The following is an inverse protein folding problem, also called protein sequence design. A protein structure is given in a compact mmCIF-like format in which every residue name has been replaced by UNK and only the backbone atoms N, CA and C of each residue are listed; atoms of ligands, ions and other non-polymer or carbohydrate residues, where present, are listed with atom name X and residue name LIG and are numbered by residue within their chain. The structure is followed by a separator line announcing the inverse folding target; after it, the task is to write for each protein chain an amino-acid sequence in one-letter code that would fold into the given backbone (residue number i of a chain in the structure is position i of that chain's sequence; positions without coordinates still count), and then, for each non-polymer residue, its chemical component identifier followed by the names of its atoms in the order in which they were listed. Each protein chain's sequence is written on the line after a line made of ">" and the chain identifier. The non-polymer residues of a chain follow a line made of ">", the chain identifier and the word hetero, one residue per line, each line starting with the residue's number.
data_IF_336173379383
#
_entry.id   IF_336173379383
#
_cell.length_a   1.000
_cell.length_b   1.000
_cell.length_c   1.000
_cell.angle_alpha   90.00
_cell.angle_beta   90.00
_cell.angle_gamma   90.00
#
_symmetry.space_group_name_H-M   'P 1'
#
loop_
_entity.id
_entity.type
_entity.pdbx_description
1 polymer ?
#
# COMPACT_ATOMS: atom_id res chain seq x y z
N UNK A 1 23.14 -23.04 9.80
CA UNK A 1 22.18 -23.62 9.04
C UNK A 1 21.31 -23.99 10.46
N UNK A 2 21.63 -24.57 11.48
CA UNK A 2 21.03 -25.09 12.74
C UNK A 2 20.56 -24.04 13.23
N UNK A 3 21.21 -22.73 13.62
CA UNK A 3 21.01 -21.78 14.11
C UNK A 3 20.13 -20.93 13.62
N UNK A 4 19.94 -20.84 12.46
CA UNK A 4 19.11 -20.32 12.09
C UNK A 4 17.46 -20.82 12.05
N UNK A 5 17.77 -22.29 11.94
CA UNK A 5 16.28 -22.96 12.04
C UNK A 5 15.43 -23.08 13.32
N UNK A 6 16.56 -22.71 14.25
CA UNK A 6 16.54 -22.65 15.89
C UNK A 6 15.61 -21.26 16.06
N UNK A 7 16.62 -20.09 15.20
CA UNK A 7 15.90 -18.69 15.24
C UNK A 7 14.36 -18.43 14.63
N UNK A 8 14.46 -18.69 13.73
CA UNK A 8 13.14 -19.16 12.49
C UNK A 8 12.11 -20.11 13.13
N UNK A 9 12.34 -21.06 14.03
CA UNK A 9 11.70 -22.08 14.99
C UNK A 9 10.94 -21.31 16.23
N UNK A 10 12.16 -20.77 16.83
CA UNK A 10 11.65 -19.66 17.76
C UNK A 10 11.04 -18.20 17.61
N UNK A 11 10.98 -17.89 16.14
CA UNK A 11 10.26 -16.52 16.30
C UNK A 11 8.77 -17.16 15.21
N UNK A 12 8.50 -18.35 15.14
CA UNK A 12 7.44 -18.78 13.98
C UNK A 12 6.74 -19.39 15.56
N UNK A 13 7.31 -19.74 16.92
CA UNK A 13 6.81 -20.09 18.11
C UNK A 13 6.13 -18.23 18.72
N UNK A 14 6.95 -17.94 18.38
CA UNK A 14 6.96 -16.45 18.93
C UNK A 14 5.94 -15.72 18.23
N UNK A 15 5.79 -15.72 17.12
CA UNK A 15 4.38 -15.00 16.55
C UNK A 15 3.03 -16.28 17.19
N UNK A 16 3.28 -17.59 17.11
CA UNK A 16 2.32 -18.19 17.37
C UNK A 16 1.98 -18.12 18.88
N UNK A 17 3.37 -17.90 19.87
CA UNK A 17 3.09 -17.44 21.08
C UNK A 17 2.77 -16.11 21.31
N UNK A 18 3.10 -15.05 20.22
CA UNK A 18 2.40 -13.83 20.62
C UNK A 18 0.76 -13.53 20.53
N UNK A 19 0.34 -14.72 19.13
CA UNK A 19 -0.88 -14.57 19.29
C UNK A 19 -1.74 -15.49 20.77
N UNK A 20 -1.15 -16.62 21.28
CA UNK A 20 -1.56 -17.60 22.13
C UNK A 20 -1.23 -16.82 23.32
N UNK A 21 -0.41 -15.76 23.52
CA UNK A 21 -0.06 -14.59 24.52
C UNK A 21 -1.04 -13.35 25.00
N UNK A 22 -1.60 -13.12 23.46
CA UNK A 22 -2.37 -12.27 23.78
C UNK A 22 -3.46 -12.43 24.17
N UNK A 23 -4.09 -14.22 24.08
CA UNK A 23 -4.83 -14.73 24.82
C UNK A 23 -5.12 -14.99 26.03
N UNK A 24 -3.60 -15.53 26.26
CA UNK A 24 -3.28 -15.55 27.89
C UNK A 24 -2.79 -14.39 28.55
N UNK A 25 -2.51 -13.16 28.29
CA UNK A 25 -2.61 -11.91 28.77
C UNK A 25 -4.06 -11.32 28.91
N UNK A 26 -4.33 -11.31 27.70
CA UNK A 26 -6.06 -10.77 28.35
C UNK A 26 -6.89 -12.00 29.63
N UNK A 27 -6.19 -13.03 29.58
CA UNK A 27 -6.74 -13.88 30.83
C UNK A 27 -6.09 -13.31 31.93
N UNK A 28 -4.71 -12.87 31.95
CA UNK A 28 -4.06 -11.83 32.81
C UNK A 28 -4.11 -10.45 33.04
N UNK A 29 -5.16 -10.16 33.01
CA UNK A 29 -5.65 -8.29 32.73
C UNK A 29 -4.53 -7.60 32.00
N UNK A 30 -3.76 -8.01 31.66
CA UNK A 30 -2.70 -7.23 30.64
C UNK A 30 -3.72 -6.50 29.53
N UNK A 31 -3.55 -4.95 29.15
CA UNK A 31 -4.62 -4.47 28.36
C UNK A 31 -3.80 -4.40 27.46
N UNK A 32 -4.48 -5.58 25.99
CA UNK A 32 -3.86 -5.10 25.03
C UNK A 32 -4.04 -3.66 23.90
N UNK A 33 -3.23 -3.00 23.55
CA UNK A 33 -3.71 -1.78 22.22
C UNK A 33 -4.40 -2.25 21.07
N UNK A 34 -5.44 -1.72 21.71
CA UNK A 34 -6.92 -1.43 20.22
C UNK A 34 -6.30 -0.74 19.01
N UNK A 35 -6.75 -1.01 18.05
CA UNK A 35 -6.61 -0.30 17.13
C UNK A 35 -7.94 0.94 16.92
N UNK A 36 -7.45 2.30 16.83
CA UNK A 36 -8.31 3.42 17.10
C UNK A 36 -9.35 3.28 15.64
N UNK A 37 -9.44 2.44 14.79
CA UNK A 37 -9.90 2.73 13.23
C UNK A 37 -10.78 1.32 13.32
N UNK A 38 -11.47 0.85 12.56
CA UNK A 38 -11.67 -0.46 12.00
C UNK A 38 -11.96 -0.34 10.63
N UNK A 39 -11.14 -0.64 9.75
CA UNK A 39 -10.99 -0.38 7.99
C UNK A 39 -11.62 -1.94 7.49
N UNK A 40 -11.86 -1.52 6.29
CA UNK A 40 -12.28 -2.92 5.50
C UNK A 40 -11.36 -4.18 6.31
N UNK A 41 -10.10 -4.07 5.81
CA UNK A 41 -9.55 -5.67 6.46
C UNK A 41 -9.92 -6.44 7.72
N UNK A 42 -10.75 -5.83 8.37
CA UNK A 42 -11.22 -6.35 9.02
C UNK A 42 -11.95 -7.72 8.97
N UNK A 43 -12.52 -7.62 7.56
CA UNK A 43 -13.29 -8.46 7.24
C UNK A 43 -12.52 -10.07 6.88
N UNK A 44 -11.04 -9.61 6.80
CA UNK A 44 -9.98 -10.77 6.04
C UNK A 44 -9.93 -11.66 7.29
N UNK A 45 -10.47 -13.00 7.47
CA UNK A 45 -10.61 -14.14 8.23
C UNK A 45 -9.39 -14.42 8.86
N UNK A 46 -8.64 -14.83 9.74
CA UNK A 46 -7.47 -15.18 10.39
C UNK A 46 -7.45 -16.74 9.97
N UNK A 47 -7.92 -17.75 9.47
CA UNK A 47 -8.28 -18.51 9.28
C UNK A 47 -7.45 -18.86 7.66
N UNK A 48 -7.50 -18.01 6.95
CA UNK A 48 -6.76 -18.19 5.32
C UNK A 48 -5.57 -17.75 5.59
N UNK A 49 -4.45 -18.85 6.12
CA UNK A 49 -2.76 -18.39 6.10
C UNK A 49 -2.28 -18.78 4.80
N UNK A 50 -1.46 -17.49 4.72
CA UNK A 50 -0.60 -17.78 3.31
C UNK A 50 0.13 -19.01 3.29
N UNK A 51 0.94 -18.93 2.10
CA UNK A 51 1.70 -20.08 1.78
C UNK A 51 2.71 -19.46 2.54
N UNK A 52 3.41 -21.04 3.67
CA UNK A 52 4.20 -20.47 4.73
C UNK A 52 5.84 -20.55 3.80
N UNK A 53 5.98 -20.33 3.04
CA UNK A 53 7.53 -20.52 2.28
C UNK A 53 7.48 -18.96 1.81
N UNK A 54 6.49 -18.53 1.31
CA UNK A 54 5.96 -16.94 0.80
C UNK A 54 6.68 -15.99 1.90
N UNK A 55 5.74 -16.57 2.81
CA UNK A 55 5.89 -15.49 4.00
C UNK A 55 7.00 -15.67 4.67
N UNK A 56 7.85 -16.47 4.46
CA UNK A 56 9.16 -16.62 5.07
C UNK A 56 10.64 -15.89 4.29
N UNK A 57 10.17 -15.81 3.14
CA UNK A 57 10.90 -14.98 2.09
C UNK A 57 10.64 -13.53 2.51
N UNK A 58 9.52 -13.26 2.44
CA UNK A 58 8.89 -11.85 3.18
C UNK A 58 9.48 -11.32 4.20
N UNK A 59 9.69 -12.15 5.20
CA UNK A 59 10.29 -11.47 6.07
C UNK A 59 11.66 -11.64 6.25
N UNK A 60 12.50 -12.66 5.54
CA UNK A 60 13.74 -12.29 4.94
C UNK A 60 14.09 -11.35 4.44
N UNK A 61 13.28 -10.58 3.39
CA UNK A 61 13.30 -9.72 2.43
C UNK A 61 12.98 -8.16 3.13
N UNK A 62 11.97 -8.15 3.98
CA UNK A 62 11.48 -6.77 4.98
C UNK A 62 12.19 -7.00 6.36
N UNK A 63 12.41 -7.81 6.78
CA UNK A 63 12.30 -8.26 8.56
C UNK A 63 11.26 -7.97 9.39
N UNK A 64 10.24 -7.57 8.83
CA UNK A 64 8.79 -8.01 9.47
C UNK A 64 7.61 -8.35 8.69
N UNK A 65 6.74 -8.64 9.14
CA UNK A 65 5.48 -8.92 8.70
C UNK A 65 4.24 -7.89 8.61
N UNK A 66 4.49 -6.82 7.94
CA UNK A 66 3.83 -5.56 7.51
C UNK A 66 2.18 -5.86 7.22
N UNK A 67 1.16 -5.51 7.22
CA UNK A 67 -0.26 -5.37 7.14
C UNK A 67 -0.50 -5.34 5.38
N UNK A 68 0.44 -5.09 4.97
CA UNK A 68 0.75 -4.78 3.12
C UNK A 68 1.08 -6.34 2.82
N UNK A 69 2.14 -6.58 3.33
CA UNK A 69 2.52 -7.97 3.35
C UNK A 69 1.28 -9.74 3.30
N UNK A 70 0.65 -9.30 4.79
CA UNK A 70 -0.30 -9.93 5.22
C UNK A 70 -1.48 -9.90 4.12
N UNK A 71 -1.80 -9.09 3.66
CA UNK A 71 -3.37 -8.55 2.68
C UNK A 71 -2.75 -9.41 1.44
N UNK A 72 -1.53 -8.84 0.89
CA UNK A 72 -1.07 -9.24 -0.58
C UNK A 72 -0.82 -11.10 -0.26
N UNK A 73 -0.70 -11.41 0.58
CA UNK A 73 -0.49 -12.46 0.91
C UNK A 73 -1.56 -13.83 0.34
N UNK A 74 -3.01 -13.06 0.76
CA UNK A 74 -3.54 -14.05 -0.14
C UNK A 74 -3.58 -13.98 -1.71
N UNK A 75 -2.86 -13.56 -2.01
CA UNK A 75 -2.38 -13.76 -3.44
C UNK A 75 -0.75 -14.26 -3.74
N UNK A 76 -0.56 -15.10 -3.05
CA UNK A 76 1.46 -15.54 -3.38
C UNK A 76 1.99 -15.05 -4.27
N UNK A 77 1.72 -15.54 -5.60
CA UNK A 77 2.49 -15.33 -6.49
C UNK A 77 2.63 -13.66 -6.94
N UNK A 78 1.32 -12.49 -6.87
CA UNK A 78 1.61 -11.28 -6.46
C UNK A 78 2.78 -10.57 -5.70
N UNK A 79 2.51 -11.31 -4.41
CA UNK A 79 2.84 -11.22 -3.28
C UNK A 79 4.62 -11.56 -3.50
N UNK A 80 5.26 -12.17 -4.02
CA UNK A 80 6.22 -12.97 -4.78
C UNK A 80 6.89 -11.93 -5.64
N UNK A 81 6.42 -11.07 -6.69
CA UNK A 81 6.58 -10.55 -7.39
C UNK A 81 7.05 -9.21 -6.65
N UNK A 82 5.76 -8.37 -6.07
CA UNK A 82 5.96 -7.61 -5.27
C UNK A 82 7.01 -6.74 -4.26
N UNK A 83 7.11 -8.08 -3.56
CA UNK A 83 8.80 -8.26 -2.66
C UNK A 83 9.58 -8.24 -2.82
N UNK A 84 10.27 -8.84 -4.52
CA UNK A 84 10.96 -9.01 -5.53
C UNK A 84 11.50 -7.12 -5.85
N UNK A 85 10.54 -6.97 -6.01
CA UNK A 85 10.19 -5.41 -6.67
C UNK A 85 10.78 -4.15 -5.42
N UNK A 86 9.89 -4.38 -4.38
CA UNK A 86 10.15 -3.18 -3.14
C UNK A 86 11.89 -3.40 -2.97
N UNK A 87 12.39 -4.71 -3.15
CA UNK A 87 13.76 -4.97 -2.56
C UNK A 87 14.58 -4.39 -4.05
N UNK A 88 14.25 -4.66 -4.92
CA UNK A 88 15.08 -3.93 -5.55
C UNK A 88 14.88 -2.67 -5.71
N UNK A 89 13.85 -1.97 -5.39
CA UNK A 89 13.90 -0.45 -5.50
C UNK A 89 14.33 0.69 -4.26
N UNK A 90 14.49 -0.45 -3.02
CA UNK A 90 14.75 0.17 -1.95
C UNK A 90 15.99 -0.44 -1.00
N UNK A 91 17.06 -1.43 -1.56
CA UNK A 91 17.83 -1.91 -0.90
C UNK A 91 18.87 -2.37 -1.16
N UNK A 92 18.62 -2.64 -2.90
CA UNK A 92 19.97 -3.18 -3.69
C UNK A 92 20.95 -1.80 -4.12
N UNK A 93 21.85 -2.19 -4.20
CA UNK A 93 22.79 -0.74 -4.58
C UNK A 93 22.05 -0.20 -6.10
N UNK A 94 22.11 1.03 -6.09
CA UNK A 94 21.30 2.10 -7.53
C UNK A 94 21.57 3.64 -7.51
N UNK A 95 21.02 4.01 -8.59
CA UNK A 95 21.78 5.06 -8.60
C UNK A 95 21.69 6.46 -7.56
N UNK A 96 20.40 5.91 -6.37
CA UNK A 96 20.17 6.96 -5.47
C UNK A 96 20.56 6.69 -4.47
N UNK A 97 20.85 7.56 -3.38
CA UNK A 97 21.28 6.98 -1.76
C UNK A 97 20.02 6.19 -1.00
N UNK A 98 20.30 5.41 0.04
CA UNK A 98 18.90 4.51 0.55
C UNK A 98 18.35 5.69 0.89
N UNK A 99 18.27 6.57 2.01
CA UNK A 99 17.57 7.51 2.81
C UNK A 99 17.13 8.62 1.60
N UNK A 100 17.28 8.57 0.52
CA UNK A 100 16.69 9.22 -0.23
C UNK A 100 15.48 8.89 -1.45
N UNK A 101 15.69 7.73 -1.13
CA UNK A 101 14.52 6.67 -1.89
C UNK A 101 13.50 6.24 -1.11
N UNK A 102 13.74 6.47 0.81
CA UNK A 102 12.56 6.52 1.91
C UNK A 102 11.80 7.81 1.27
N UNK A 103 12.98 8.92 1.60
CA UNK A 103 11.99 10.23 1.83
C UNK A 103 11.21 10.82 0.29
N UNK A 104 11.80 10.24 -1.27
CA UNK A 104 11.16 10.25 -1.73
C UNK A 104 9.47 9.55 -1.76
N UNK A 105 9.87 8.12 -1.48
CA UNK A 105 8.58 7.37 -1.23
C UNK A 105 7.25 8.20 0.02
N UNK A 106 8.08 8.33 0.91
CA UNK A 106 7.08 9.03 1.96
C UNK A 106 6.70 10.53 0.87
N UNK A 107 7.40 11.27 0.28
CA UNK A 107 6.68 12.52 -0.01
C UNK A 107 5.84 11.95 -1.43
N UNK A 108 5.83 10.99 -2.04
CA UNK A 108 4.98 10.68 -2.85
C UNK A 108 3.50 9.88 -2.52
N UNK A 109 3.74 9.40 -1.01
CA UNK A 109 2.79 8.57 -0.38
C UNK A 109 1.68 10.21 0.33
N UNK A 110 2.21 10.73 0.30
CA UNK A 110 1.83 12.08 1.20
C UNK A 110 1.01 13.00 0.19
N UNK A 111 0.90 12.69 -1.28
CA UNK A 111 0.17 13.26 -2.41
C UNK A 111 -1.37 12.39 -2.22
N UNK A 112 -1.39 11.32 -1.36
CA UNK A 112 -2.74 10.52 -1.18
C UNK A 112 -3.16 10.75 0.68
N UNK A 113 -2.24 11.37 0.93
CA UNK A 113 -2.42 11.63 2.52
C UNK A 113 -2.32 10.31 3.08
N UNK A 114 -1.35 9.20 2.48
CA UNK A 114 -1.06 8.14 2.78
C UNK A 114 -0.60 7.71 4.48
N UNK A 115 -1.03 8.03 5.46
CA UNK A 115 -0.20 8.21 6.52
C UNK A 115 0.62 7.12 6.70
N UNK A 116 0.15 5.60 6.44
CA UNK A 116 0.35 4.51 6.84
C UNK A 116 1.88 4.64 6.03
N UNK A 117 1.92 4.77 4.72
CA UNK A 117 3.25 4.68 3.91
C UNK A 117 4.13 5.83 4.21
N UNK A 118 3.51 7.26 4.87
CA UNK A 118 4.67 8.18 5.27
C UNK A 118 5.12 7.65 6.37
N UNK A 119 4.55 7.25 7.16
CA UNK A 119 5.26 6.51 8.74
C UNK A 119 5.70 6.10 8.45
N UNK A 120 5.53 4.94 7.62
CA UNK A 120 6.86 3.69 7.59
C UNK A 120 7.96 3.97 7.06
N UNK A 121 8.05 4.79 5.90
CA UNK A 121 9.11 5.37 5.19
C UNK A 121 9.45 5.96 5.87
N UNK A 122 8.82 6.99 6.86
CA UNK A 122 10.08 8.17 7.47
C UNK A 122 10.62 7.51 8.35
N UNK A 123 10.17 6.27 9.26
CA UNK A 123 10.83 5.54 10.04
C UNK A 123 12.04 4.65 9.10
N UNK A 124 11.89 4.21 8.20
CA UNK A 124 12.42 3.52 7.34
C UNK A 124 13.93 5.19 6.70
N UNK A 125 13.88 6.07 6.03
CA UNK A 125 14.45 6.76 6.11
C UNK A 125 15.87 7.93 7.37
N UNK A 126 14.93 7.34 8.83
CA UNK A 126 15.87 7.70 9.60
C UNK A 126 16.85 6.74 9.77
N UNK A 127 16.46 5.53 10.05
CA UNK A 127 17.53 4.52 9.73
C UNK A 127 18.47 4.08 9.01
N UNK A 128 17.67 4.68 7.39
CA UNK A 128 19.23 5.15 6.60
C UNK A 128 19.83 5.80 6.85
N UNK A 129 20.22 6.56 7.85
CA UNK A 129 20.74 7.67 8.41
C UNK A 129 20.20 8.98 7.84
N UNK A 130 19.16 9.21 7.52
CA UNK A 130 18.56 10.43 6.97
C UNK A 130 18.65 11.67 7.69
N UNK A 131 18.81 12.96 7.89
CA UNK A 131 18.72 14.15 8.27
C UNK A 131 17.33 14.42 8.90
N UNK A 132 16.64 13.84 9.82
CA UNK A 132 15.62 14.33 11.28
C UNK A 132 14.90 15.62 10.34
N UNK A 133 15.87 16.64 9.93
CA UNK A 133 14.92 18.12 9.60
C UNK A 133 14.70 18.11 8.27
N UNK A 134 14.66 17.13 7.28
CA UNK A 134 13.92 16.91 6.27
C UNK A 134 12.37 16.41 6.40
N UNK A 135 12.07 15.95 7.78
CA UNK A 135 10.77 15.56 8.25
C UNK A 135 9.87 16.47 8.45
N UNK A 136 10.59 17.85 9.03
CA UNK A 136 9.83 18.89 9.42
C UNK A 136 9.00 19.37 7.95
N UNK A 137 9.08 19.48 6.52
CA UNK A 137 8.49 19.67 5.54
C UNK A 137 9.16 19.75 4.24
N UNK A 138 9.14 19.61 2.80
CA UNK A 138 9.16 19.74 1.57
C UNK A 138 10.45 20.79 1.89
N UNK A 139 10.12 21.62 2.13
CA UNK A 139 11.50 22.82 2.51
C UNK A 139 12.56 22.65 2.67
N UNK A 140 12.52 21.70 3.68
CA UNK A 140 14.06 21.45 4.07
C UNK A 140 14.26 20.71 3.52
N UNK A 141 13.73 19.53 2.56
CA UNK A 141 15.04 19.01 1.85
C UNK A 141 16.15 18.94 0.95
N UNK A 142 16.82 18.29 0.85
CA UNK A 142 17.75 18.68 -0.16
C UNK A 142 17.30 19.67 -1.79
N UNK A 143 17.84 20.60 -2.09
CA UNK A 143 17.27 21.15 -3.65
C UNK A 143 16.96 20.12 -4.44
N UNK A 144 17.70 19.04 -5.21
CA UNK A 144 17.52 18.10 -5.50
C UNK A 144 16.38 17.06 -5.33
N UNK A 145 16.14 17.20 -4.35
CA UNK A 145 14.87 16.38 -4.06
C UNK A 145 13.62 16.76 -4.20
N UNK A 146 13.36 18.49 -3.82
CA UNK A 146 12.45 19.24 -3.71
C UNK A 146 12.39 19.78 -5.42
N UNK A 147 13.08 20.15 -6.31
CA UNK A 147 12.45 20.19 -7.71
C UNK A 147 11.86 18.78 -8.16
N UNK A 148 11.36 17.74 -7.53
CA UNK A 148 10.67 17.06 -7.56
C UNK A 148 8.94 16.97 -7.44
N UNK A 149 8.68 18.13 -6.54
CA UNK A 149 7.57 18.31 -6.41
C UNK A 149 6.75 18.47 -7.56
N UNK A 150 6.69 19.10 -8.18
CA UNK A 150 5.94 19.27 -9.58
C UNK A 150 5.58 17.73 -9.95
N UNK A 151 6.65 17.47 -10.76
CA UNK A 151 7.01 16.20 -11.57
C UNK A 151 5.91 14.99 -10.31
N UNK A 152 6.01 14.61 -8.86
CA UNK A 152 5.23 14.11 -8.42
C UNK A 152 3.57 14.22 -8.08
N UNK A 153 3.43 15.25 -8.12
CA UNK A 153 2.24 16.07 -8.36
C UNK A 153 1.75 15.97 -9.25
N UNK A 154 1.75 16.23 -10.56
CA UNK A 154 1.38 15.43 -11.75
C UNK A 154 1.51 13.81 -12.05
N UNK A 155 1.77 13.14 -11.81
CA UNK A 155 2.27 11.67 -11.48
C UNK A 155 0.76 11.30 -11.21
N UNK A 156 0.96 11.84 -9.71
CA UNK A 156 -0.42 10.74 -8.48
C UNK A 156 -1.52 11.74 -9.24
N UNK A 157 -1.79 12.75 -9.73
CA UNK A 157 -3.04 12.98 -10.30
C UNK A 157 -3.68 13.42 -12.00
N UNK A 158 -2.64 13.56 -12.47
CA UNK A 158 -2.71 13.71 -13.97
C UNK A 158 -1.80 13.78 -14.74
N UNK A 159 -1.19 12.27 -14.77
CA UNK A 159 -0.25 12.31 -15.83
C UNK A 159 0.27 12.35 -16.99
N UNK A 160 -0.97 12.07 -17.70
CA UNK A 160 -0.98 13.20 -19.08
C UNK A 160 -0.64 14.64 -19.19
N UNK A 161 -0.68 15.47 -18.16
CA UNK A 161 -0.15 16.83 -18.53
C UNK A 161 1.34 16.39 -18.68
N UNK A 162 2.06 15.64 -18.04
CA UNK A 162 3.64 15.77 -17.99
C UNK A 162 4.21 15.89 -19.60
N UNK A 163 5.39 17.06 -19.54
CA UNK A 163 5.75 17.52 -20.95
C UNK A 163 7.27 17.34 -20.85
N UNK A 164 7.94 17.47 -21.90
CA UNK A 164 9.19 17.47 -22.13
C UNK A 164 9.78 18.58 -21.09
N UNK A 165 9.67 19.73 -21.13
CA UNK A 165 9.32 20.69 -20.24
C UNK A 165 9.82 20.11 -18.16
N UNK A 166 8.86 19.29 -18.22
CA UNK A 166 8.49 19.30 -16.58
C UNK A 166 10.17 18.48 -16.29
N UNK A 167 10.33 17.46 -17.49
CA UNK A 167 11.79 16.82 -17.42
C UNK A 167 12.67 17.95 -16.96
N UNK A 168 12.65 18.67 -18.16
CA UNK A 168 13.97 19.33 -18.41
C UNK A 168 14.01 20.82 -16.83
N UNK A 169 13.07 20.75 -16.24
CA UNK A 169 13.31 21.47 -15.06
C UNK A 169 13.79 20.73 -13.82
N UNK A 170 13.97 19.76 -13.62
CA UNK A 170 14.33 18.54 -12.55
C UNK A 170 15.92 18.28 -12.95
N UNK A 171 16.08 18.52 -14.66
CA UNK A 171 17.49 18.18 -15.47
C UNK A 171 18.21 19.48 -15.78
N UNK A 172 17.84 20.66 -15.12
CA UNK A 172 19.25 22.21 -15.55
C UNK A 172 20.12 21.95 -16.03
N UNK A 173 20.73 22.12 -16.90
CA UNK A 173 22.27 21.43 -17.24
C UNK A 173 23.27 22.55 -17.34
N UNK A 174 23.43 22.65 -15.52
CA UNK A 174 24.88 23.03 -14.85
C UNK A 174 24.60 23.13 -13.63
N UNK A 175 23.57 23.51 -12.60
CA UNK A 175 24.13 23.36 -11.10
C UNK A 175 22.89 21.85 -10.65
N UNK A 176 23.24 21.07 -10.26
CA UNK A 176 22.14 19.93 -9.42
C UNK A 176 21.54 19.15 -10.25
N UNK A 177 22.06 18.29 -11.27
CA UNK A 177 21.26 17.69 -12.16
C UNK A 177 21.06 16.20 -11.64
N UNK A 178 19.57 16.30 -11.98
CA UNK A 178 19.33 14.47 -12.17
C UNK A 178 19.70 13.83 -13.28
N UNK A 179 20.22 12.70 -13.30
CA UNK A 179 20.87 11.79 -14.26
C UNK A 179 19.84 11.21 -14.42
N UNK A 180 19.71 10.95 -15.39
CA UNK A 180 18.62 9.84 -16.59
C UNK A 180 18.42 8.63 -15.47
N UNK A 181 19.28 8.28 -14.69
CA UNK A 181 19.23 7.03 -14.18
C UNK A 181 18.52 7.14 -12.88
N UNK A 182 19.09 8.19 -11.97
CA UNK A 182 18.42 8.59 -10.87
C UNK A 182 17.12 9.16 -11.39
N UNK A 183 16.76 10.03 -11.92
CA UNK A 183 15.31 10.13 -12.45
C UNK A 183 14.35 9.48 -12.71
N UNK A 184 15.00 7.99 -13.72
CA UNK A 184 13.81 6.67 -13.40
C UNK A 184 13.74 6.36 -12.35
N UNK A 185 14.41 6.01 -11.37
CA UNK A 185 14.52 5.17 -9.93
C UNK A 185 13.11 5.99 -9.50
N UNK A 186 13.68 7.44 -9.28
CA UNK A 186 12.63 8.16 -8.22
C UNK A 186 11.55 8.33 -9.09
N UNK A 187 11.38 8.26 -10.62
CA UNK A 187 9.76 8.40 -11.10
C UNK A 187 9.05 6.42 -10.76
N UNK A 188 9.61 5.53 -10.94
CA UNK A 188 9.45 4.27 -10.56
C UNK A 188 9.25 4.24 -9.06
N UNK A 189 9.54 5.25 -8.00
CA UNK A 189 9.64 4.98 -6.65
C UNK A 189 8.34 5.93 -6.17
N UNK A 190 7.83 7.17 -7.23
CA UNK A 190 6.66 8.02 -6.81
C UNK A 190 5.72 6.88 -7.28
N UNK A 191 5.39 6.71 -8.85
CA UNK A 191 4.83 5.80 -9.00
C UNK A 191 4.44 3.93 -8.97
N UNK A 192 5.09 3.66 -7.69
CA UNK A 192 5.53 2.36 -6.76
C UNK A 192 4.37 3.09 -5.59
N UNK A 193 4.71 4.29 -5.36
CA UNK A 193 4.11 4.47 -3.63
C UNK A 193 2.65 4.95 -4.18
N UNK A 194 2.17 5.76 -5.32
CA UNK A 194 0.82 6.27 -5.49
C UNK A 194 0.02 5.07 -5.70
N UNK A 195 0.50 4.02 -6.22
CA UNK A 195 -0.17 2.80 -6.39
C UNK A 195 -0.73 1.90 -4.74
N UNK A 196 0.62 1.97 -4.56
CA UNK A 196 0.87 0.89 -2.85
C UNK A 196 0.00 1.81 -2.33
N UNK A 197 -0.45 3.55 -2.45
CA UNK A 197 -1.56 4.12 -1.30
C UNK A 197 -3.04 3.91 -1.74
N UNK A 198 -3.23 3.53 -3.40
CA UNK A 198 -4.38 2.92 -3.73
C UNK A 198 -4.67 1.72 -3.09
N UNK A 199 -3.68 0.67 -3.11
CA UNK A 199 -3.70 -0.59 -2.13
C UNK A 199 -4.44 -0.15 -0.54
N UNK A 200 -3.38 0.32 -0.46
CA UNK A 200 -4.00 0.72 1.26
C UNK A 200 -5.09 1.20 1.51
N UNK A 201 -5.89 2.39 0.93
CA UNK A 201 -6.95 2.82 1.19
C UNK A 201 -8.07 1.56 0.78
N UNK A 202 -7.76 0.91 -0.41
CA UNK A 202 -8.57 -0.10 -0.94
C UNK A 202 -9.05 -0.98 -0.20
N UNK A 203 -7.73 -1.50 0.32
CA UNK A 203 -7.50 -2.83 0.95
C UNK A 203 -8.27 -2.50 2.60
N UNK A 204 -8.26 -0.86 2.70
CA UNK A 204 -8.36 -0.39 4.57
C UNK A 204 -7.75 -1.25 5.13
N UNK A 205 -6.23 -0.55 4.76
CA UNK A 205 -5.12 -1.21 5.95
C UNK A 205 -4.76 -0.66 7.48
N UNK A 206 -5.14 -1.39 8.24
CA UNK A 206 -5.07 -0.60 9.89
C UNK A 206 -3.12 -0.24 9.57
N UNK A 207 -3.10 0.86 10.54
CA UNK A 207 -2.33 1.20 11.16
C UNK A 207 -1.27 0.41 12.06
N UNK A 208 0.54 0.20 11.53
CA UNK A 208 1.17 -0.89 12.81
C UNK A 208 0.69 -0.46 13.86
N UNK A 209 1.09 -1.38 14.67
CA UNK A 209 1.63 -1.27 16.45
C UNK A 209 2.31 -0.13 16.59
N UNK A 210 3.72 -0.10 15.94
CA UNK A 210 4.42 0.87 15.49
C UNK A 210 4.09 2.65 15.22
N UNK A 211 2.96 2.67 14.63
CA UNK A 211 2.26 4.07 14.00
C UNK A 211 1.95 4.84 15.12
N UNK A 212 2.51 6.13 14.99
CA UNK A 212 1.65 6.94 16.30
C UNK A 212 0.59 7.39 16.21
N UNK A 213 -0.38 7.47 16.87
CA UNK A 213 -1.62 7.37 16.90
C UNK A 213 -2.68 6.42 16.31
N UNK A 214 -2.24 5.20 15.99
CA UNK A 214 -2.60 3.72 15.39
C UNK A 214 -3.74 3.26 16.08
N UNK A 215 -2.58 3.39 17.47
CA UNK A 215 -3.40 2.11 18.60
C UNK A 215 -3.66 3.17 20.29
N UNK A 216 -4.57 2.53 20.92
CA UNK A 216 -4.67 2.98 22.27
C UNK A 216 -5.03 1.79 23.21
N UNK A 217 -4.36 2.58 24.33
CA UNK A 217 -4.91 1.45 25.58
C UNK A 217 -6.04 1.76 26.18
N UNK A 218 -6.47 2.81 25.78
CA UNK A 218 -8.07 3.54 26.53
C UNK A 218 -8.97 2.40 25.98
N UNK A 219 -10.06 1.88 27.15
CA UNK A 219 -11.54 2.10 26.30
C UNK A 219 -11.88 2.34 25.26
N UNK A 220 -12.56 1.65 24.40
CA UNK A 220 -13.51 2.84 23.34
C UNK A 220 -14.45 3.89 23.90
N UNK A 221 -14.07 5.23 23.41
CA UNK A 221 -15.22 5.72 23.82
C UNK A 221 -16.55 5.73 23.27
N UNK A 222 -17.54 6.16 23.73
CA UNK A 222 -19.12 5.51 23.62
C UNK A 222 -19.69 6.20 22.36
N UNK A 223 -18.71 7.30 21.91
CA UNK A 223 -18.83 7.83 20.43
C UNK A 223 -18.92 7.48 19.28
N UNK A 224 -17.43 6.53 19.60
CA UNK A 224 -17.01 5.37 18.62
C UNK A 224 -17.40 4.25 18.10
N UNK A 225 -18.96 3.84 18.68
CA UNK A 225 -20.15 2.57 18.18
C UNK A 225 -20.07 2.73 16.97
N UNK A 226 -19.41 2.92 15.94
CA UNK A 226 -20.05 2.04 14.51
C UNK A 226 -20.23 0.88 14.50
N UNK A 227 -21.85 0.61 14.24
CA UNK A 227 -22.29 -0.57 14.81
C UNK A 227 -21.88 -1.48 13.97
N UNK A 228 -21.22 -2.75 14.62
CA UNK A 228 -20.61 -4.12 14.33
C UNK A 228 -22.38 -4.50 13.84
N UNK A 229 -22.40 -4.34 12.47
CA UNK A 229 -23.33 -4.96 11.28
C UNK A 229 -23.04 -6.36 12.19
N UNK A 230 -24.30 -6.74 12.66
CA UNK A 230 -24.85 -8.29 13.37
C UNK A 230 -25.32 -9.06 12.14
N UNK A 231 -24.55 -10.10 12.00
CA UNK A 231 -24.85 -11.35 11.06
C UNK A 231 -26.49 -11.68 10.57
N UNK A 232 -27.01 -10.49 11.15
CA UNK A 232 -28.57 -10.81 10.92
C UNK A 232 -28.85 -10.35 9.81
N UNK A 233 -28.71 -9.47 9.01
CA UNK A 233 -28.36 -8.61 7.99
C UNK A 233 -27.47 -9.05 6.66
N UNK A 234 -27.31 -9.77 6.46
CA UNK A 234 -26.26 -11.11 5.92
C UNK A 234 -26.72 -11.86 4.90
N UNK A 235 -28.20 -12.38 5.39
CA UNK A 235 -28.67 -13.45 4.56
C UNK A 235 -29.89 -13.07 3.55
N UNK A 236 -30.37 -11.43 3.63
CA UNK A 236 -30.85 -10.91 2.50
C UNK A 236 -30.17 -10.20 1.31
N UNK A 237 -29.23 -9.51 1.97
CA UNK A 237 -27.82 -8.95 1.21
C UNK A 237 -27.13 -10.15 0.24
N UNK A 238 -27.12 -11.33 0.92
CA UNK A 238 -26.14 -12.57 0.05
C UNK A 238 -26.47 -13.22 -1.28
N UNK A 239 -28.22 -13.19 -1.19
CA UNK A 239 -29.17 -13.78 -1.87
C UNK A 239 -28.96 -12.60 -3.54
N UNK A 240 -29.27 -11.52 -2.92
CA UNK A 240 -29.06 -10.45 -4.05
C UNK A 240 -28.38 -10.40 -4.78
N UNK A 241 -26.65 -10.71 -4.38
CA UNK A 241 -25.21 -10.42 -5.02
C UNK A 241 -25.05 -11.94 -5.42
N UNK A 242 -25.80 -13.04 -5.36
CA UNK A 242 -26.05 -14.36 -5.25
C UNK A 242 -26.47 -14.11 -6.95
N UNK A 243 -27.69 -13.49 -6.82
CA UNK A 243 -28.32 -13.35 -8.33
C UNK A 243 -27.06 -12.10 -9.66
N UNK A 244 -26.78 -11.10 -8.70
CA UNK A 244 -26.24 -10.19 -9.55
C UNK A 244 -24.26 -11.27 -10.02
N UNK A 245 -23.87 -12.02 -9.41
CA UNK A 245 -22.98 -12.82 -9.80
C UNK A 245 -23.39 -13.58 -10.92
N UNK A 246 -24.20 -14.22 -10.75
CA UNK A 246 -24.68 -15.08 -12.33
C UNK A 246 -25.14 -14.79 -13.24
N UNK A 247 -25.62 -12.71 -13.26
CA UNK A 247 -25.75 -12.28 -14.53
C UNK A 247 -24.35 -11.97 -14.73
N UNK A 248 -23.49 -11.78 -14.14
CA UNK A 248 -22.19 -11.23 -14.85
C UNK A 248 -21.02 -12.50 -15.32
N UNK A 249 -21.36 -13.45 -14.74
CA UNK A 249 -21.13 -14.77 -15.25
C UNK A 249 -21.80 -15.14 -16.94
N UNK A 250 -23.06 -15.05 -17.02
CA UNK A 250 -23.86 -15.20 -18.03
C UNK A 250 -23.35 -14.13 -19.11
N UNK A 251 -23.22 -12.90 -18.58
CA UNK A 251 -22.69 -11.70 -19.95
C UNK A 251 -21.41 -11.92 -19.97
N UNK A 252 -20.33 -12.37 -19.53
CA UNK A 252 -18.85 -13.11 -19.59
C UNK A 252 -18.85 -13.95 -20.53
N UNK A 253 -19.58 -15.04 -20.39
CA UNK A 253 -19.61 -16.03 -21.77
C UNK A 253 -20.52 -15.58 -22.85
N UNK A 254 -21.55 -14.58 -22.65
CA UNK A 254 -21.89 -14.19 -23.85
C UNK A 254 -21.09 -13.50 -25.07
N UNK A 255 -20.06 -12.54 -24.25
CA UNK A 255 -19.01 -11.82 -24.41
C UNK A 255 -17.82 -12.97 -25.20
N UNK A 256 -17.50 -14.06 -25.01
CA UNK A 256 -16.97 -14.68 -25.46
C UNK A 256 -17.24 -15.72 -27.12
N UNK A 257 -18.07 -15.54 -26.90
CA UNK A 257 -18.61 -15.92 -28.13
C UNK A 257 -19.09 -15.04 -29.35
N UNK A 258 -19.31 -13.56 -28.65
CA UNK A 258 -19.65 -12.62 -29.81
C UNK A 258 -18.42 -12.17 -30.54
N UNK A 259 -18.37 -12.50 -31.90
CA UNK A 259 -17.70 -11.76 -32.94
C UNK A 259 -18.02 -10.25 -32.57
N UNK A 260 -16.61 -8.93 -32.07
CA UNK A 260 -17.12 -7.96 -32.25
C UNK A 260 -17.19 -7.27 -33.52
N UNK A 261 -18.70 -7.24 -33.95
CA UNK A 261 -18.48 -6.36 -35.57
C UNK A 261 -19.37 -5.23 -34.96
N UNK A 262 -18.08 -4.42 -34.20
CA UNK A 262 -18.22 -2.89 -33.95
C UNK A 262 -17.56 -2.07 -34.69
N UNK A 263 -18.15 -1.26 -35.54
CA UNK A 263 -17.76 0.16 -36.12
C UNK A 263 -16.09 0.66 -35.58
N UNK A 264 -15.55 1.40 -36.22
CA UNK A 264 -14.11 2.10 -35.98
C UNK A 264 -14.75 3.18 -34.71
N UNK A 265 -15.50 3.66 -35.64
CA UNK A 265 -16.31 5.24 -34.79
C UNK A 265 -17.30 4.92 -33.64
N UNK A 266 -17.72 3.73 -33.79
CA UNK A 266 -18.96 3.26 -32.31
C UNK A 266 -17.63 3.00 -30.76
N UNK A 267 -16.29 2.33 -31.69
CA UNK A 267 -15.52 1.77 -30.66
C UNK A 267 -15.09 3.42 -30.03
N UNK A 268 -14.55 4.20 -30.80
CA UNK A 268 -14.20 5.82 -30.32
C UNK A 268 -15.72 6.60 -29.34
N UNK A 269 -16.52 6.22 -29.76
CA UNK A 269 -17.30 7.01 -29.24
C UNK A 269 -17.63 5.82 -27.99
N UNK A 270 -17.88 4.68 -27.94
CA UNK A 270 -17.37 3.96 -26.75
C UNK A 270 -16.64 4.59 -25.20
N UNK A 271 -15.43 4.27 -26.15
CA UNK A 271 -14.24 5.06 -25.15
C UNK A 271 -14.38 6.44 -24.73
N UNK A 272 -14.65 7.41 -25.81
CA UNK A 272 -14.67 8.82 -25.01
C UNK A 272 -16.51 9.15 -24.21
N UNK A 273 -17.37 8.10 -24.41
CA UNK A 273 -18.49 8.22 -23.68
C UNK A 273 -17.76 7.76 -21.94
N UNK A 274 -17.12 6.72 -21.55
CA UNK A 274 -16.45 5.69 -20.35
C UNK A 274 -15.97 6.81 -19.92
N UNK A 275 -14.99 7.93 -20.52
CA UNK A 275 -13.59 8.57 -20.07
C UNK A 275 -14.39 9.91 -19.51
N UNK A 276 -15.67 10.44 -19.96
CA UNK A 276 -16.69 11.40 -19.41
C UNK A 276 -17.60 11.21 -18.16
N UNK A 277 -17.85 10.03 -18.05
CA UNK A 277 -18.67 9.55 -17.13
C UNK A 277 -18.10 10.16 -15.66
N UNK A 278 -18.60 10.68 -14.91
CA UNK A 278 -17.81 10.58 -13.29
C UNK A 278 -19.36 9.82 -12.52
N UNK A 279 -18.12 9.24 -11.73
CA UNK A 279 -18.85 8.33 -10.75
C UNK A 279 -19.21 9.27 -9.06
N UNK A 280 -20.35 9.61 -9.15
CA UNK A 280 -20.90 10.41 -8.33
C UNK A 280 -19.98 9.40 -6.63
N UNK A 281 -19.45 10.87 -6.08
CA UNK A 281 -19.34 10.54 -4.44
C UNK A 281 -19.84 10.51 -4.43
N UNK A 282 -20.59 9.48 -3.30
CA UNK A 282 -21.68 9.47 -1.92
C UNK A 282 -21.09 10.64 -1.51
N UNK A 283 -21.47 11.88 -1.08
CA UNK A 283 -21.61 12.38 0.22
C UNK A 283 -21.80 12.26 1.47
#
# INVERSE_FOLDING_TARGET
>A
MFELVTKLLCLIRYCYLWFLSLSHSQERGVEIPQALTSGPSAFIPAQVGPDREVLIEAFLSLGRFDHITMVMALHPTYLSCFLRTQHALLELDGPLPRPWRHYIVAMAAARHQCSYLVQQHSAGFLEAGGEESWLEGLQHAHPKIRCLHTLNKLLAHRPWLITQQHIQLVCPGADACWSLAELIHAIVLMTHSHSLSSFVWGCGLHPEPDHVGGHTFCPPSPSNNMPRITHFLSFSLCQDGVIEVEVLMKRMVELQHQEEECSQEEMITRFEREKSESIPTGT
#
